data_IF_186646579775
#
_entry.id   IF_186646579775
#
_cell.length_a   1.000
_cell.length_b   1.000
_cell.length_c   1.000
_cell.angle_alpha   90.00
_cell.angle_beta   90.00
_cell.angle_gamma   90.00
#
_symmetry.space_group_name_H-M   'P 1'
#
loop_
_entity.id
_entity.type
_entity.pdbx_description
1 polymer ?
#
# COMPACT_ATOMS: atom_id res chain seq x y z
N UNK A 1 -4.88 9.32 0.28
CA UNK A 1 -3.75 10.34 0.38
C UNK A 1 -2.43 10.01 0.31
N UNK A 2 -1.67 9.50 -0.25
CA UNK A 2 -0.12 9.48 -0.60
C UNK A 2 0.24 11.14 -0.36
N UNK A 3 1.66 11.05 0.25
CA UNK A 3 2.71 11.96 0.63
C UNK A 3 3.92 11.39 0.89
N UNK A 4 4.68 12.07 -0.85
CA UNK A 4 5.92 12.14 -0.66
C UNK A 4 6.97 12.57 -0.42
N UNK A 5 7.74 12.89 0.89
CA UNK A 5 8.62 13.66 1.24
C UNK A 5 7.41 15.16 1.82
N UNK A 6 7.76 16.53 1.83
CA UNK A 6 7.05 17.61 2.47
C UNK A 6 6.13 17.88 1.38
N UNK A 7 6.61 17.52 -0.12
CA UNK A 7 5.96 18.61 -0.84
C UNK A 7 4.87 17.67 -1.98
N UNK A 8 5.38 16.56 -1.88
CA UNK A 8 4.34 15.47 -2.72
C UNK A 8 2.86 14.99 -2.66
N UNK A 9 2.05 15.64 -3.11
CA UNK A 9 0.59 14.86 -2.47
C UNK A 9 0.11 14.22 -3.57
N UNK A 10 -0.46 12.37 -3.62
CA UNK A 10 -1.12 12.77 -4.51
C UNK A 10 -2.66 11.87 -3.95
N UNK A 11 -3.49 11.68 -4.82
CA UNK A 11 -4.97 11.15 -4.52
C UNK A 11 -5.22 10.11 -4.79
N UNK A 12 -5.82 9.19 -3.69
CA UNK A 12 -6.58 7.84 -4.08
C UNK A 12 -7.31 7.62 -5.37
N UNK A 13 -6.34 6.70 -5.83
CA UNK A 13 -7.52 5.90 -7.07
C UNK A 13 -8.46 4.76 -6.48
N UNK A 14 -9.84 5.13 -6.48
CA UNK A 14 -10.16 3.73 -5.68
C UNK A 14 -10.79 3.07 -7.04
N UNK A 15 -10.61 3.59 -8.42
CA UNK A 15 -11.16 2.81 -9.29
C UNK A 15 -10.73 1.78 -9.82
N UNK A 16 -11.42 0.91 -10.70
CA UNK A 16 -10.86 -0.36 -11.14
C UNK A 16 -9.80 -1.51 -10.23
N UNK A 17 -10.10 -1.63 -9.07
CA UNK A 17 -9.20 -2.12 -8.93
C UNK A 17 -8.19 -1.84 -8.31
N UNK A 18 -7.82 -0.85 -8.27
CA UNK A 18 -6.47 -0.25 -7.97
C UNK A 18 -6.07 -0.61 -6.67
N UNK A 19 -7.13 -0.34 -5.49
CA UNK A 19 -6.85 0.20 -4.24
C UNK A 19 -7.70 -1.10 -3.83
N UNK A 20 -7.35 -1.57 -2.78
CA UNK A 20 -7.76 -2.74 -1.70
C UNK A 20 -7.47 -3.48 -0.57
N UNK A 21 -8.08 -4.09 0.07
CA UNK A 21 -7.31 -4.77 1.44
C UNK A 21 -7.86 -6.44 0.87
N UNK A 22 -6.96 -7.38 0.82
CA UNK A 22 -7.33 -8.55 0.57
C UNK A 22 -6.86 -9.83 0.69
N UNK A 23 -8.54 -10.50 1.51
CA UNK A 23 -7.94 -11.87 2.19
C UNK A 23 -7.68 -12.72 1.23
N UNK A 24 -6.65 -13.57 1.57
CA UNK A 24 -6.32 -14.60 0.43
C UNK A 24 -6.94 -15.89 1.53
N UNK A 25 -8.04 -16.49 1.01
CA UNK A 25 -8.33 -18.02 2.14
C UNK A 25 -7.36 -18.75 1.93
N UNK A 26 -7.20 -19.25 1.08
CA UNK A 26 -6.01 -20.24 0.75
C UNK A 26 -4.92 -20.16 1.81
N UNK A 27 -4.18 -18.79 1.66
CA UNK A 27 -3.07 -18.77 2.51
C UNK A 27 -3.54 -18.29 4.01
N UNK A 28 -4.53 -18.21 4.14
CA UNK A 28 -4.79 -17.06 5.54
C UNK A 28 -4.13 -15.98 5.93
N UNK A 29 -3.81 -15.08 5.00
CA UNK A 29 -2.96 -13.95 4.39
C UNK A 29 -3.94 -13.08 4.02
N UNK A 30 -3.22 -11.43 4.32
CA UNK A 30 -4.05 -10.08 3.72
C UNK A 30 -2.65 -9.49 2.87
N UNK A 31 -3.31 -8.84 2.11
CA UNK A 31 -2.78 -7.87 1.34
C UNK A 31 -3.02 -6.68 0.99
N UNK A 32 -2.47 -5.64 0.57
CA UNK A 32 -2.53 -4.28 0.48
C UNK A 32 -2.12 -3.46 -1.29
N UNK A 33 -3.18 -3.42 -1.87
CA UNK A 33 -2.77 -2.71 -2.91
C UNK A 33 -3.83 -1.47 -3.12
N UNK A 34 -2.74 -0.72 -2.98
CA UNK A 34 -3.30 0.84 -3.67
C UNK A 34 -2.56 1.80 -4.49
N UNK A 35 -3.58 2.34 -5.19
CA UNK A 35 -2.97 3.16 -6.47
C UNK A 35 -3.42 4.59 -6.15
N UNK A 36 -2.64 5.15 -6.86
CA UNK A 36 -2.60 6.90 -6.60
C UNK A 36 -3.01 7.10 -7.85
N UNK A 37 -4.00 8.60 -7.92
CA UNK A 37 -3.97 9.31 -9.26
C UNK A 37 -2.70 9.99 -9.82
N UNK A 38 -2.49 10.53 -10.96
CA UNK A 38 -1.67 10.72 -11.61
C UNK A 38 -1.23 12.27 -10.86
N UNK A 39 -0.03 12.66 -10.68
CA UNK A 39 0.36 13.53 -10.37
C UNK A 39 1.88 14.28 -10.41
N UNK A 40 2.38 15.44 -10.07
CA UNK A 40 3.54 15.70 -10.51
C UNK A 40 4.60 15.45 -9.43
N UNK A 41 5.48 14.95 -9.72
CA UNK A 41 7.07 14.55 -8.84
C UNK A 41 8.17 14.93 -9.19
N UNK A 42 9.01 16.07 -8.91
CA UNK A 42 10.00 16.90 -9.10
C UNK A 42 9.90 17.44 -10.83
N UNK A 43 8.87 17.53 -10.95
CA UNK A 43 8.46 18.17 -12.64
C UNK A 43 7.94 16.77 -13.70
N UNK A 44 8.28 15.65 -13.21
CA UNK A 44 7.28 14.46 -14.20
C UNK A 44 6.61 14.24 -13.69
N UNK A 45 5.09 13.76 -14.48
CA UNK A 45 4.44 13.36 -14.15
C UNK A 45 4.13 11.90 -13.95
N UNK A 46 3.78 11.37 -12.88
CA UNK A 46 3.75 9.56 -11.75
C UNK A 46 2.39 9.48 -11.81
N UNK A 47 2.39 8.18 -11.68
CA UNK A 47 1.41 7.63 -11.18
C UNK A 47 1.70 6.08 -10.13
N UNK A 48 2.14 6.98 -8.81
CA UNK A 48 2.86 6.04 -7.85
C UNK A 48 1.45 5.00 -7.44
N UNK A 49 2.19 3.67 -6.88
CA UNK A 49 1.35 2.62 -6.45
C UNK A 49 2.20 2.06 -5.47
N UNK A 50 1.31 1.31 -4.32
CA UNK A 50 2.20 0.04 -3.45
C UNK A 50 1.33 -0.96 -3.58
N UNK A 51 2.28 -1.84 -2.82
CA UNK A 51 1.65 -3.44 -3.20
C UNK A 51 3.05 -4.10 -1.75
N UNK A 52 1.63 -4.56 -0.86
CA UNK A 52 2.78 -5.24 0.67
C UNK A 52 1.59 -6.48 0.51
N UNK A 53 2.45 -7.50 -0.01
CA UNK A 53 2.18 -9.11 0.35
C UNK A 53 1.72 -9.91 1.58
N UNK A 54 1.60 -10.77 1.45
CA UNK A 54 1.22 -11.93 2.32
C UNK A 54 1.34 -11.22 4.27
N UNK A 55 0.48 -10.11 4.59
CA UNK A 55 0.47 -9.66 5.83
C UNK A 55 0.17 -11.07 6.31
N UNK A 56 0.92 -11.18 7.19
CA UNK A 56 0.21 -13.31 7.96
C UNK A 56 -0.02 -12.09 9.10
N UNK A 57 -1.73 -12.96 9.92
CA UNK A 57 -2.54 -12.44 10.63
C UNK A 57 -3.17 -13.86 11.03
N UNK A 58 -3.79 -14.49 12.43
CA UNK A 58 -4.54 -15.66 12.34
C UNK A 58 -5.97 -14.94 12.47
N UNK A 59 -6.00 -13.34 11.63
CA UNK A 59 -7.33 -13.20 11.65
C UNK A 59 -8.08 -13.49 10.35
N UNK A 60 -9.18 -13.45 10.42
CA UNK A 60 -9.79 -13.67 9.05
C UNK A 60 -11.15 -12.73 8.53
N UNK A 61 -10.70 -11.88 9.20
CA UNK A 61 -12.08 -10.84 9.47
C UNK A 61 -11.01 -9.16 9.31
N UNK A 62 -11.76 -8.35 8.54
CA UNK A 62 -11.10 -7.06 8.40
C UNK A 62 -11.41 -6.20 9.68
N UNK A 63 -12.61 -6.41 10.62
CA UNK A 63 -12.95 -5.69 11.78
C UNK A 63 -11.83 -6.17 12.62
N UNK A 64 -11.65 -7.42 12.32
CA UNK A 64 -10.54 -8.14 13.71
C UNK A 64 -8.84 -7.63 13.81
N UNK A 65 -8.39 -7.19 12.40
CA UNK A 65 -7.33 -6.66 12.07
C UNK A 65 -7.26 -5.03 12.24
N UNK A 66 -8.33 -4.59 13.51
CA UNK A 66 -8.48 -3.46 13.77
C UNK A 66 -6.96 -2.97 14.62
N UNK A 67 -6.65 -2.02 15.02
CA UNK A 67 -5.67 -1.51 15.92
C UNK A 67 -4.20 -2.19 15.68
N UNK A 68 -4.27 -3.23 14.86
CA UNK A 68 -3.26 -4.28 14.22
C UNK A 68 -1.89 -3.43 13.75
N UNK A 69 -0.81 -3.63 14.12
CA UNK A 69 0.57 -2.94 13.25
C UNK A 69 1.31 -3.69 12.22
N UNK A 70 1.42 -3.63 11.20
CA UNK A 70 2.71 -4.66 10.36
C UNK A 70 3.77 -3.66 10.46
N UNK A 71 5.08 -4.19 10.26
CA UNK A 71 6.14 -3.60 10.15
C UNK A 71 7.24 -4.59 9.07
N UNK A 72 7.64 -3.43 8.50
CA UNK A 72 9.37 -4.67 7.91
C UNK A 72 10.32 -3.19 7.52
N UNK A 73 11.47 -3.66 8.25
CA UNK A 73 12.46 -2.85 8.78
C UNK A 73 13.78 -2.90 7.85
N UNK A 74 14.04 -3.70 7.01
CA UNK A 74 15.30 -3.92 6.15
C UNK A 74 14.76 -4.12 4.59
N UNK A 75 15.27 -3.68 3.76
CA UNK A 75 15.47 -3.46 2.24
C UNK A 75 15.28 -5.11 2.07
N UNK A 76 16.21 -5.93 2.52
CA UNK A 76 16.35 -6.78 1.70
C UNK A 76 15.24 -8.01 2.27
N UNK A 77 14.34 -7.78 3.70
CA UNK A 77 13.02 -8.25 3.59
C UNK A 77 11.76 -7.67 2.85
N UNK A 78 11.82 -6.46 2.34
CA UNK A 78 10.73 -5.98 1.55
C UNK A 78 11.00 -6.91 0.45
N UNK A 79 12.27 -7.14 0.05
CA UNK A 79 12.33 -7.20 -1.43
C UNK A 79 12.56 -8.97 -1.85
N UNK A 80 12.63 -9.84 -0.27
CA UNK A 80 11.93 -10.81 -0.37
C UNK A 80 10.44 -11.32 -0.15
N UNK A 81 10.06 -10.86 0.42
CA UNK A 81 8.78 -10.17 0.39
C UNK A 81 8.00 -10.15 -1.05
N UNK A 82 8.56 -9.64 -1.73
CA UNK A 82 7.85 -8.44 -2.80
C UNK A 82 7.19 -7.90 -2.50
N UNK A 83 7.38 -7.01 -1.39
CA UNK A 83 6.80 -5.56 -1.07
C UNK A 83 7.39 -4.53 -1.35
N UNK A 84 6.36 -3.59 -2.97
CA UNK A 84 7.01 -2.78 -3.67
C UNK A 84 6.16 -1.34 -3.81
N UNK A 85 7.01 -0.61 -3.64
CA UNK A 85 6.72 0.93 -4.43
C UNK A 85 6.95 1.45 -5.87
N UNK A 86 6.02 1.41 -6.54
CA UNK A 86 6.11 2.12 -7.73
C UNK A 86 6.53 3.27 -8.20
N UNK A 87 7.41 4.06 -8.47
CA UNK A 87 7.11 5.75 -9.02
C UNK A 87 7.91 5.55 -10.27
N UNK A 88 9.16 5.70 -11.21
CA UNK A 88 9.40 5.75 -12.15
C UNK A 88 9.29 4.04 -12.64
N UNK A 89 10.19 3.11 -11.71
CA UNK A 89 9.72 1.84 -11.49
C UNK A 89 9.52 0.69 -10.07
N UNK A 90 9.06 -0.33 -10.27
CA UNK A 90 9.05 -1.28 -9.20
C UNK A 90 9.66 -1.52 -8.36
N UNK A 91 9.81 -0.66 -7.30
CA UNK A 91 11.20 -1.01 -6.33
C UNK A 91 10.49 -2.07 -5.36
N UNK A 92 11.36 -2.47 -4.54
CA UNK A 92 11.23 -2.92 -3.18
C UNK A 92 11.55 -1.75 -2.24
N UNK A 93 10.59 -1.66 -1.04
CA UNK A 93 10.89 -0.48 -0.03
C UNK A 93 11.75 -0.43 1.32
N UNK A 94 12.07 0.51 1.39
CA UNK A 94 13.46 0.74 2.01
C UNK A 94 12.96 -0.12 4.04
N UNK A 95 11.67 0.62 4.18
CA UNK A 95 10.77 0.08 5.43
C UNK A 95 9.54 0.64 5.22
N UNK A 96 8.84 -0.39 6.34
CA UNK A 96 7.11 0.69 6.15
C UNK A 96 6.78 0.07 7.42
N UNK A 97 5.60 0.47 7.70
CA UNK A 97 4.73 0.40 9.22
C UNK A 97 3.29 0.64 8.29
N UNK A 98 2.59 -0.42 8.27
CA UNK A 98 1.31 -0.52 8.05
C UNK A 98 0.08 -0.61 9.36
N UNK A 99 -0.45 0.54 9.57
CA UNK A 99 -1.47 0.74 10.81
C UNK A 99 -2.72 0.15 10.07
N UNK A 100 -3.76 -0.83 10.62
CA UNK A 100 -5.55 -0.69 10.03
C UNK A 100 -6.46 0.01 11.53
N UNK A 101 -6.21 0.92 10.65
CA UNK A 101 -6.96 1.59 12.06
C UNK A 101 -8.32 1.46 12.48
N UNK A 102 -9.52 1.55 11.56
CA UNK A 102 -10.86 1.29 11.70
C UNK A 102 -11.41 0.77 10.44
N UNK A 103 -12.57 0.39 10.25
CA UNK A 103 -13.78 -0.45 9.12
C UNK A 103 -14.60 0.74 9.24
N UNK A 104 -14.66 1.31 8.35
CA UNK A 104 -15.79 2.05 8.09
C UNK A 104 -16.67 1.70 6.85
N UNK A 105 -18.20 1.29 7.06
CA UNK A 105 -18.67 1.21 5.23
C UNK A 105 -18.28 0.40 4.69
N UNK A 106 -17.69 -0.95 5.07
CA UNK A 106 -16.69 -2.22 3.88
C UNK A 106 -15.58 -1.54 3.46
N UNK A 107 -15.54 -0.62 4.16
CA UNK A 107 -13.68 0.47 3.41
C UNK A 107 -12.89 0.01 4.75
N UNK A 108 -11.81 -0.31 4.38
CA UNK A 108 -10.60 0.28 5.70
C UNK A 108 -10.07 1.34 5.70
N UNK A 109 -10.01 1.88 6.98
CA UNK A 109 -8.59 3.04 7.17
C UNK A 109 -7.37 2.81 7.62
N UNK A 110 -6.52 2.85 6.64
CA UNK A 110 -5.31 2.22 6.78
C UNK A 110 -4.41 3.69 6.88
N UNK A 111 -3.20 3.34 7.76
CA UNK A 111 -1.70 4.54 7.84
C UNK A 111 -0.83 3.33 6.91
N UNK A 112 -0.05 4.16 6.60
CA UNK A 112 0.98 3.72 6.43
C UNK A 112 2.31 4.36 5.94
N UNK A 113 3.36 4.63 6.78
CA UNK A 113 4.49 5.45 6.92
C UNK A 113 5.79 3.93 6.18
N UNK A 114 6.85 5.15 5.65
CA UNK A 114 7.90 4.14 5.73
C UNK A 114 8.89 4.94 4.66
N UNK A 115 9.85 4.46 3.76
CA UNK A 115 10.95 5.13 2.87
C UNK A 115 11.09 4.05 1.66
N UNK A 116 10.55 5.12 0.76
CA UNK A 116 10.67 4.29 -0.69
C UNK A 116 11.72 4.54 -1.52
N UNK A 117 12.48 3.67 -2.55
CA UNK A 117 13.12 3.68 -3.31
C UNK A 117 12.89 5.33 -4.41
N UNK A 118 13.50 6.12 -4.59
CA UNK A 118 13.05 7.08 -5.64
C UNK A 118 14.02 6.43 -7.08
N UNK A 119 15.60 5.75 -6.63
CA UNK A 119 16.17 5.89 -8.03
C UNK A 119 16.49 4.75 -7.22
N UNK A 120 16.99 3.19 -7.74
CA UNK A 120 17.46 2.74 -7.14
C UNK A 120 19.30 2.00 -8.33
N UNK A 121 19.36 3.11 -9.01
CA UNK A 121 20.28 2.84 -9.90
C UNK A 121 21.23 3.77 -9.94
N UNK A 122 21.07 4.81 -8.47
CA UNK A 122 22.02 6.10 -7.70
C UNK A 122 23.26 5.09 -7.08
N UNK A 123 24.10 5.84 -6.86
CA UNK A 123 24.80 5.09 -5.83
C UNK A 123 25.23 6.34 -4.82
N UNK A 124 24.96 6.72 -3.71
CA UNK A 124 23.82 5.91 -3.12
C UNK A 124 22.77 5.81 -3.12
N UNK A 125 21.84 4.63 -3.40
CA UNK A 125 20.91 4.86 -3.38
C UNK A 125 19.61 5.84 -3.17
N UNK A 126 18.83 6.81 -4.09
CA UNK A 126 17.67 7.75 -3.72
C UNK A 126 16.95 7.45 -2.97
N UNK A 127 16.46 7.49 -1.66
CA UNK A 127 15.23 7.50 -0.99
C UNK A 127 14.77 8.37 -0.66
N UNK A 128 12.84 8.66 -0.55
CA UNK A 128 12.43 9.20 0.14
C UNK A 128 11.74 8.79 1.43
N UNK A 129 11.24 9.58 2.52
CA UNK A 129 10.20 9.56 3.36
C UNK A 129 8.75 9.23 2.44
N UNK A 130 8.01 8.64 2.55
CA UNK A 130 6.36 8.70 2.60
C UNK A 130 5.70 8.20 3.64
N UNK A 131 4.13 8.43 3.16
CA UNK A 131 3.18 8.47 4.15
C UNK A 131 1.83 8.39 3.25
N UNK A 132 0.50 7.55 3.84
CA UNK A 132 -0.53 7.08 3.00
C UNK A 132 -1.06 7.00 4.08
N UNK A 133 -2.38 7.89 4.06
CA UNK A 133 -3.37 7.59 4.87
C UNK A 133 -4.62 7.64 3.93
N UNK A 134 -5.17 6.66 3.91
CA UNK A 134 -6.31 6.25 2.80
C UNK A 134 -7.12 4.95 3.36
N UNK A 135 -8.33 5.49 2.75
CA UNK A 135 -9.98 4.30 3.14
C UNK A 135 -10.08 3.90 1.91
N UNK A 136 -10.12 2.66 2.29
CA UNK A 136 -10.18 1.69 0.85
C UNK A 136 -10.65 0.47 0.64
N UNK A 137 -11.69 0.28 -0.07
CA UNK A 137 -12.16 -0.98 -0.21
C UNK A 137 -11.59 -2.30 0.68
N UNK A 138 -13.23 -3.51 0.90
CA UNK A 138 -11.83 -4.77 1.37
C UNK A 138 -12.56 -5.74 0.77
N UNK A 139 -11.94 -6.75 0.56
CA UNK A 139 -12.02 -7.89 -0.22
C UNK A 139 -11.66 -9.16 0.70
N UNK A 140 -13.40 -9.89 1.42
CA UNK A 140 -12.99 -10.75 1.90
C UNK A 140 -13.45 -12.29 1.10
N UNK A 141 -14.07 -11.88 0.34
CA UNK A 141 -14.73 -12.86 -0.51
C UNK A 141 -14.87 -12.53 -1.97
N UNK A 142 -14.85 -13.76 -2.95
CA UNK A 142 -14.95 -13.16 -3.91
C UNK A 142 -16.45 -12.15 -4.40
N UNK A 143 -17.23 -12.27 -4.03
CA UNK A 143 -18.59 -11.54 -4.13
C UNK A 143 -18.60 -9.81 -3.69
N UNK A 144 -17.19 -9.83 -2.99
CA UNK A 144 -17.20 -8.50 -3.16
C UNK A 144 -16.64 -7.38 -4.35
N UNK A 145 -16.00 -8.50 -5.03
CA UNK A 145 -15.00 -8.22 -6.30
C UNK A 145 -16.49 -7.17 -6.99
N UNK A 146 -17.63 -7.24 -6.92
CA UNK A 146 -18.60 -6.76 -7.67
C UNK A 146 -18.71 -5.29 -7.06
N UNK A 147 -18.10 -4.86 -6.15
CA UNK A 147 -17.54 -3.31 -6.05
C UNK A 147 -17.41 -2.73 -7.25
N UNK A 148 -16.35 -3.37 -7.67
CA UNK A 148 -16.15 -2.75 -8.84
C UNK A 148 -16.44 -2.80 -10.42
N UNK A 149 -17.97 -3.53 -10.17
CA UNK A 149 -18.52 -4.09 -11.16
C UNK A 149 -19.18 -2.55 -11.46
N UNK A 150 -19.18 -2.39 -13.11
CA UNK A 150 -20.47 -1.09 -13.38
C UNK A 150 -21.74 -1.61 -14.16
#
# INVERSE_FOLDING_TARGET
>A
MLKIGEKYCFEDDLSDRQSCLIFDKDNGSWSVDIGFKEGDFRGEIITPSICINSIDSNKSSAKDLVGETFSVNTLEECDEREDTFYIYESEPMVSYRLEIIEIKDDNAHIRCTGVLIVDGYADPIEKEYFEIDSLIPIIESVDDWKKFEL
#
